data_IF_506565723048
#
_entry.id   IF_506565723048
#
_cell.length_a   1.000
_cell.length_b   1.000
_cell.length_c   1.000
_cell.angle_alpha   90.00
_cell.angle_beta   90.00
_cell.angle_gamma   90.00
#
_symmetry.space_group_name_H-M   'P 1'
#
loop_
_entity.id
_entity.type
_entity.pdbx_description
1 polymer ?
#
# COMPACT_ATOMS: atom_id res chain seq x y z
N UNK A 1 -14.11 5.39 4.74
CA UNK A 1 -13.06 4.29 4.35
C UNK A 1 -11.63 4.51 5.12
N UNK A 2 -11.09 2.76 5.02
CA UNK A 2 -9.79 2.98 5.78
C UNK A 2 -9.22 2.26 4.85
N UNK A 3 -7.61 3.00 4.33
CA UNK A 3 -6.50 2.81 3.16
C UNK A 3 -5.49 2.14 4.07
N UNK A 4 -4.45 1.64 3.64
CA UNK A 4 -3.82 0.94 4.26
C UNK A 4 -2.61 0.83 2.78
N UNK A 5 -1.82 1.40 3.59
CA UNK A 5 -0.15 1.49 2.38
C UNK A 5 0.80 0.53 2.87
N UNK A 6 0.94 -0.77 1.81
CA UNK A 6 2.37 -1.81 2.13
C UNK A 6 2.90 -1.03 1.23
N UNK A 7 4.27 -0.41 1.16
CA UNK A 7 5.37 -0.30 0.63
C UNK A 7 6.78 -1.01 0.80
N UNK A 8 7.04 -1.83 -0.59
CA UNK A 8 8.61 -2.34 -0.85
C UNK A 8 9.69 -1.71 -0.55
N UNK A 9 10.47 -1.42 0.42
CA UNK A 9 11.32 -1.04 0.39
C UNK A 9 13.00 -1.75 0.90
N UNK A 10 13.62 -1.91 0.33
CA UNK A 10 14.82 -2.61 0.67
C UNK A 10 16.38 -1.99 0.11
N UNK A 11 16.82 -2.07 0.85
CA UNK A 11 18.58 -1.29 0.50
C UNK A 11 18.62 -1.94 -1.00
N UNK A 12 18.75 -2.55 -1.49
CA UNK A 12 18.63 -3.12 -3.22
C UNK A 12 17.94 -1.77 -4.25
N UNK A 13 17.09 -1.45 -3.89
CA UNK A 13 16.36 -0.40 -4.56
C UNK A 13 16.90 0.77 -4.33
N UNK A 14 16.25 1.75 -5.70
CA UNK A 14 17.06 3.24 -5.52
C UNK A 14 16.27 3.81 -4.54
N UNK A 15 16.88 4.74 -4.27
CA UNK A 15 15.96 5.55 -2.89
C UNK A 15 15.27 6.49 -3.89
N UNK A 16 15.45 6.87 -4.94
CA UNK A 16 14.39 7.90 -5.85
C UNK A 16 13.07 6.85 -5.76
N UNK A 17 12.85 5.44 -5.79
CA UNK A 17 11.55 4.83 -6.21
C UNK A 17 11.01 5.05 -4.85
N UNK A 18 11.68 4.46 -3.71
CA UNK A 18 11.54 4.10 -2.32
C UNK A 18 10.62 6.17 -2.14
N UNK A 19 11.21 7.13 -2.17
CA UNK A 19 10.64 8.79 -2.11
C UNK A 19 9.86 8.72 -3.00
N UNK A 20 9.59 8.23 -4.05
CA UNK A 20 8.38 8.09 -5.20
C UNK A 20 7.02 7.92 -4.57
N UNK A 21 7.10 6.42 -4.06
CA UNK A 21 6.11 5.88 -2.71
C UNK A 21 5.62 6.91 -1.82
N UNK A 22 6.46 7.40 -1.08
CA UNK A 22 6.25 8.06 -0.04
C UNK A 22 5.78 9.23 -0.46
N UNK A 23 6.20 10.34 -1.51
CA UNK A 23 5.60 11.04 -1.98
C UNK A 23 4.12 10.97 -2.51
N UNK A 24 3.80 10.06 -3.25
CA UNK A 24 2.81 8.96 -3.72
C UNK A 24 2.10 8.81 -2.37
N UNK A 25 2.30 8.91 -1.54
CA UNK A 25 1.05 8.28 -0.25
C UNK A 25 0.80 10.30 0.03
N UNK A 26 1.62 10.85 0.02
CA UNK A 26 1.74 12.18 0.51
C UNK A 26 0.43 13.15 -0.37
N UNK A 27 0.97 13.00 -1.38
CA UNK A 27 -0.65 13.58 -2.23
C UNK A 27 -1.69 12.53 -2.12
N UNK A 28 -1.64 11.73 -1.74
CA UNK A 28 -2.89 11.05 -1.87
C UNK A 28 -3.76 11.44 -0.25
N UNK A 29 -2.85 11.46 0.57
CA UNK A 29 -3.51 11.94 1.87
C UNK A 29 -4.17 13.51 1.71
N UNK A 30 -3.21 14.01 1.06
CA UNK A 30 -3.42 15.78 0.40
C UNK A 30 -4.62 15.88 -0.33
N UNK A 31 -4.91 14.97 -1.14
CA UNK A 31 -5.97 15.21 -1.45
C UNK A 31 -7.54 14.71 -0.67
N UNK A 32 -7.63 13.37 -0.12
CA UNK A 32 -8.58 13.01 0.54
C UNK A 32 -9.06 13.32 2.04
N UNK A 33 -7.74 14.36 2.80
CA UNK A 33 -7.43 14.77 3.88
C UNK A 33 -7.89 13.85 4.97
N UNK A 34 -7.47 14.26 6.61
CA UNK A 34 -7.79 13.44 7.23
C UNK A 34 -8.92 14.07 8.35
N UNK A 35 -10.40 13.72 7.31
CA UNK A 35 -11.79 14.84 7.70
C UNK A 35 -12.54 14.12 8.83
N UNK A 36 -12.22 12.49 8.81
CA UNK A 36 -12.87 11.44 10.13
C UNK A 36 -13.35 10.82 9.13
N UNK A 37 -13.67 11.00 7.86
CA UNK A 37 -14.06 9.76 6.58
C UNK A 37 -13.09 8.72 6.48
N UNK A 38 -11.83 8.91 5.78
CA UNK A 38 -10.82 8.32 5.64
C UNK A 38 -9.46 8.25 7.25
N UNK A 39 -9.72 7.04 7.16
CA UNK A 39 -8.83 6.14 8.18
C UNK A 39 -7.06 6.18 7.26
N UNK A 40 -6.10 5.81 7.60
CA UNK A 40 -5.33 5.73 7.31
C UNK A 40 -4.01 4.78 7.96
N UNK A 41 -3.38 3.92 7.61
CA UNK A 41 -2.37 3.15 7.83
C UNK A 41 -1.16 2.66 7.07
N UNK A 42 0.19 2.68 7.54
CA UNK A 42 1.45 2.01 6.70
C UNK A 42 1.98 1.45 7.43
N UNK A 43 2.95 0.30 6.34
CA UNK A 43 3.30 -0.29 6.79
C UNK A 43 4.54 -0.74 5.75
N UNK A 44 6.06 -0.99 5.67
CA UNK A 44 6.47 -1.33 4.94
C UNK A 44 7.10 -2.49 5.39
N UNK A 45 7.40 -3.37 3.93
CA UNK A 45 7.32 -5.01 3.86
C UNK A 45 8.86 -5.13 3.73
N UNK A 46 9.95 -5.38 4.38
CA UNK A 46 11.08 -5.89 4.29
C UNK A 46 10.77 -7.55 5.38
N UNK A 47 11.99 -8.45 6.10
CA UNK A 47 11.75 -9.36 6.45
C UNK A 47 12.48 -9.26 7.88
N UNK A 48 11.20 -9.33 8.98
CA UNK A 48 9.88 -9.10 8.79
C UNK A 48 9.04 -7.85 8.45
N UNK A 49 8.21 -7.19 8.24
CA UNK A 49 7.17 -6.20 7.81
C UNK A 49 7.00 -5.62 8.78
N UNK A 50 7.28 -3.78 9.04
CA UNK A 50 6.84 -3.32 10.21
C UNK A 50 5.77 -2.17 9.61
N UNK A 51 5.27 -2.26 10.83
CA UNK A 51 3.93 -1.09 10.84
C UNK A 51 4.21 0.36 11.07
N UNK A 52 4.25 1.38 10.77
CA UNK A 52 4.61 2.83 11.20
C UNK A 52 3.35 3.27 11.52
N UNK A 53 2.24 3.06 11.06
CA UNK A 53 1.04 3.38 11.26
C UNK A 53 -0.45 2.23 11.09
N UNK A 54 -0.91 2.89 12.21
CA UNK A 54 -2.01 1.67 12.46
C UNK A 54 -3.68 2.74 12.29
N UNK A 55 -4.91 2.54 12.06
CA UNK A 55 -5.79 3.55 11.89
C UNK A 55 -6.51 3.74 13.11
N UNK A 56 -6.43 3.19 14.43
CA UNK A 56 -5.66 3.22 15.73
C UNK A 56 -4.98 5.00 15.52
N UNK A 57 -4.22 4.72 15.50
CA UNK A 57 -3.51 6.04 15.49
C UNK A 57 -3.78 7.37 14.73
N UNK A 58 -4.75 8.17 15.18
CA UNK A 58 -5.29 9.46 14.60
C UNK A 58 -3.97 10.31 14.28
N UNK A 59 -3.40 10.91 13.32
CA UNK A 59 -2.44 11.79 13.63
C UNK A 59 -3.71 12.97 13.53
N UNK A 60 -2.66 13.87 14.15
CA UNK A 60 -3.03 15.39 15.07
C UNK A 60 -3.58 16.42 13.54
N UNK A 61 -3.04 16.51 12.67
CA UNK A 61 -2.79 17.05 11.55
C UNK A 61 -2.48 16.40 10.08
N UNK A 62 -2.63 16.89 9.43
CA UNK A 62 -2.11 16.20 7.80
C UNK A 62 -0.94 16.56 7.92
N UNK A 63 -0.27 17.53 8.25
CA UNK A 63 1.47 17.72 8.13
C UNK A 63 1.85 16.94 9.17
N UNK A 64 1.51 16.12 10.32
CA UNK A 64 2.02 15.34 11.22
C UNK A 64 1.37 14.15 10.79
N UNK A 65 0.87 13.79 10.08
CA UNK A 65 0.41 12.57 8.86
C UNK A 65 1.63 12.36 8.01
N UNK A 66 2.00 13.73 6.92
CA UNK A 66 2.92 13.69 6.19
C UNK A 66 4.88 13.48 7.07
N UNK A 67 4.86 14.16 7.96
CA UNK A 67 6.54 14.20 8.12
C UNK A 67 6.46 12.68 8.79
N UNK A 68 5.47 11.91 8.85
CA UNK A 68 5.13 10.60 9.31
C UNK A 68 5.40 9.81 8.17
N UNK A 69 5.00 10.43 7.41
CA UNK A 69 5.53 9.33 5.92
C UNK A 69 6.72 9.48 5.22
N UNK A 70 7.14 10.72 5.19
CA UNK A 70 8.96 11.17 4.63
C UNK A 70 9.51 10.39 5.56
N UNK A 71 9.78 10.13 7.52
CA UNK A 71 10.54 9.65 8.42
C UNK A 71 10.48 8.12 8.38
N UNK A 72 9.65 7.94 7.51
CA UNK A 72 9.70 6.23 7.62
C UNK A 72 10.84 5.72 6.74
N UNK A 73 11.38 4.76 7.78
CA UNK A 73 12.55 4.03 7.54
C UNK A 73 12.67 3.69 6.30
N UNK A 74 13.85 3.26 4.76
CA UNK A 74 13.85 2.47 4.22
C UNK A 74 14.28 1.02 5.24
N UNK A 75 13.47 -0.08 4.97
CA UNK A 75 14.25 -1.37 5.31
C UNK A 75 15.42 -1.76 5.03
N UNK A 76 16.26 -2.34 5.63
CA UNK A 76 17.40 -2.69 5.26
C UNK A 76 17.42 -4.31 4.71
N UNK A 77 15.91 -5.15 4.46
CA UNK A 77 16.15 -6.91 4.20
C UNK A 77 14.88 -6.91 3.26
N UNK A 78 15.14 -8.04 2.59
CA UNK A 78 14.60 -9.01 1.72
C UNK A 78 13.18 -8.22 1.62
N UNK A 79 12.23 -8.32 0.63
CA UNK A 79 11.13 -8.27 0.21
C UNK A 79 10.23 -9.44 0.91
N UNK A 80 9.45 -9.24 1.67
CA UNK A 80 8.22 -10.83 1.95
C UNK A 80 6.81 -10.36 1.75
N UNK A 81 6.33 -10.36 0.12
CA UNK A 81 5.25 -9.64 0.24
C UNK A 81 3.82 -10.49 0.64
N UNK A 82 4.28 -11.68 0.82
CA UNK A 82 3.92 -12.76 1.67
C UNK A 82 3.01 -12.43 3.09
N UNK A 83 3.83 -12.23 3.56
CA UNK A 83 4.32 -11.60 5.16
C UNK A 83 3.51 -10.25 5.47
N UNK A 84 3.99 -9.39 4.32
CA UNK A 84 3.17 -7.66 4.47
C UNK A 84 1.93 -8.27 4.11
N UNK A 85 1.13 -9.02 3.44
CA UNK A 85 -0.42 -9.35 2.81
C UNK A 85 -0.59 -9.65 4.28
N UNK A 86 -0.26 -11.11 4.71
CA UNK A 86 -0.56 -11.16 6.30
C UNK A 86 -0.71 -9.93 7.61
N UNK A 87 0.37 -8.99 7.39
CA UNK A 87 0.48 -7.92 8.49
C UNK A 87 -0.64 -7.14 7.93
N UNK A 88 -0.34 -6.98 6.21
CA UNK A 88 -1.77 -5.52 6.14
C UNK A 88 -3.01 -5.94 6.64
N UNK A 89 -3.39 -6.98 6.46
CA UNK A 89 -4.48 -7.74 6.31
C UNK A 89 -4.85 -7.56 8.24
N UNK A 90 -3.97 -7.85 9.33
CA UNK A 90 -4.15 -7.44 10.45
C UNK A 90 -4.71 -6.08 11.05
N UNK A 91 -4.18 -5.28 10.15
CA UNK A 91 -4.59 -3.52 10.47
C UNK A 91 -5.81 -3.05 10.03
N UNK A 92 -6.51 -4.08 9.86
CA UNK A 92 -8.03 -3.52 9.49
C UNK A 92 -8.74 -4.57 10.46
N UNK A 93 -7.81 -5.23 11.26
CA UNK A 93 -9.28 -5.97 12.22
C UNK A 93 -9.29 -4.51 13.28
N UNK A 94 -10.38 -4.55 14.36
CA UNK A 94 -10.80 -3.62 15.04
C UNK A 94 -9.64 -3.62 16.66
N UNK A 95 -8.96 -4.26 16.69
CA UNK A 95 -7.89 -3.90 17.38
C UNK A 95 -6.43 -3.63 17.35
N UNK A 96 -6.41 -3.14 16.18
CA UNK A 96 -5.62 -1.83 14.84
C UNK A 96 -6.55 -0.64 15.05
N UNK A 97 -7.89 -0.59 15.23
CA UNK A 97 -8.82 0.31 14.90
C UNK A 97 -9.08 0.15 13.40
N UNK A 98 -9.33 -0.65 12.51
CA UNK A 98 -10.22 -0.80 11.32
C UNK A 98 -11.73 -1.06 11.67
N UNK A 99 -12.42 -0.07 11.20
CA UNK A 99 -13.55 -0.35 11.07
C UNK A 99 -14.60 -1.06 10.16
N UNK A 100 -15.13 -1.83 11.15
CA UNK A 100 -16.18 -2.78 10.71
C UNK A 100 -16.98 -2.37 9.15
N UNK A 101 -17.45 -1.61 9.42
CA UNK A 101 -18.39 -0.75 8.70
C UNK A 101 -18.02 -0.32 7.39
N UNK A 102 -16.57 0.19 7.36
CA UNK A 102 -15.99 0.93 6.51
C UNK A 102 -15.03 0.06 4.80
N UNK A 103 -15.32 0.83 3.76
CA UNK A 103 -14.48 0.53 2.63
C UNK A 103 -12.93 -0.29 2.67
N UNK A 104 -12.81 -1.00 2.59
CA UNK A 104 -11.24 -1.56 3.13
C UNK A 104 -10.58 -1.53 2.32
N UNK A 105 -9.26 -0.71 1.65
CA UNK A 105 -8.47 -0.61 0.30
C UNK A 105 -7.19 -0.84 1.09
N UNK A 106 -6.56 -1.88 0.52
CA UNK A 106 -5.02 -2.36 0.60
C UNK A 106 -4.17 -1.62 -0.73
N UNK A 107 -3.44 -0.72 -0.52
CA UNK A 107 -2.91 0.11 -1.59
C UNK A 107 -0.83 -0.80 -1.39
N UNK A 108 -0.61 -1.44 -2.28
CA UNK A 108 0.70 -2.17 -2.68
C UNK A 108 1.61 -1.20 -3.57
N UNK A 109 2.76 -1.25 -3.08
CA UNK A 109 3.39 -0.33 -3.88
C UNK A 109 4.97 -1.24 -3.83
N UNK A 110 5.72 -1.72 -4.99
CA UNK A 110 6.35 -2.38 -5.03
C UNK A 110 7.60 -1.99 -6.37
N UNK A 111 8.93 -1.90 -6.27
CA UNK A 111 9.76 -1.48 -7.32
C UNK A 111 10.27 -2.93 -7.79
N UNK A 112 10.64 -3.60 -7.11
CA UNK A 112 10.94 -5.37 -7.66
C UNK A 112 9.61 -6.28 -7.36
N UNK A 113 10.52 -7.50 -7.92
CA UNK A 113 10.06 -9.15 -7.12
C UNK A 113 10.41 -8.76 -5.56
N UNK A 114 9.11 -9.80 -4.85
CA UNK A 114 9.42 -10.26 -3.79
C UNK A 114 10.26 -11.32 -3.69
N UNK A 115 10.64 -11.82 -2.39
CA UNK A 115 11.64 -12.88 -2.47
C UNK A 115 10.86 -13.87 -1.50
N UNK A 116 9.36 -13.95 -1.64
CA UNK A 116 8.22 -14.94 -1.56
C UNK A 116 7.98 -15.70 -2.70
N UNK A 117 7.38 -16.80 -2.81
CA UNK A 117 6.90 -17.75 -3.85
C UNK A 117 5.69 -16.82 -4.03
N UNK A 118 5.93 -16.93 -5.45
CA UNK A 118 4.15 -16.73 -5.94
C UNK A 118 2.87 -16.92 -5.16
N UNK A 119 2.85 -18.41 -5.31
CA UNK A 119 1.87 -19.60 -4.27
C UNK A 119 1.68 -18.62 -3.13
N UNK A 120 2.90 -18.19 -2.31
CA UNK A 120 2.41 -17.92 -0.92
C UNK A 120 2.18 -16.35 -0.54
N UNK A 121 2.39 -15.76 -2.02
CA UNK A 121 1.60 -14.34 -1.81
C UNK A 121 0.40 -14.30 -2.73
N UNK A 122 -0.02 -15.26 -3.71
CA UNK A 122 -1.18 -15.75 -3.76
C UNK A 122 -2.38 -16.20 -2.49
N UNK A 123 -1.38 -17.03 -1.94
CA UNK A 123 -2.55 -17.33 -1.17
C UNK A 123 -2.78 -16.05 0.28
N UNK A 124 -1.30 -15.51 0.69
CA UNK A 124 -2.13 -13.96 1.56
C UNK A 124 -2.72 -13.46 1.14
N UNK A 125 -2.55 -12.80 -0.40
CA UNK A 125 -3.68 -12.33 -1.13
C UNK A 125 -5.08 -13.02 -0.88
N UNK A 126 -5.47 -13.91 -1.02
CA UNK A 126 -7.07 -14.43 -0.88
C UNK A 126 -7.57 -14.45 0.18
N UNK A 127 -6.55 -14.73 1.82
CA UNK A 127 -6.69 -13.90 2.88
C UNK A 127 -7.40 -12.96 3.22
N UNK A 128 -6.49 -11.43 2.94
CA UNK A 128 -6.84 -10.57 2.53
C UNK A 128 -8.29 -10.24 1.76
N UNK A 129 -8.08 -10.98 0.92
CA UNK A 129 -9.58 -10.34 -0.44
C UNK A 129 -10.83 -11.22 0.25
N UNK A 130 -10.65 -12.65 1.04
CA UNK A 130 -12.14 -12.91 1.64
C UNK A 130 -12.42 -12.27 2.59
N UNK A 131 -11.70 -11.19 3.70
CA UNK A 131 -12.28 -10.11 4.07
C UNK A 131 -12.52 -9.29 4.08
N UNK A 132 -13.16 -9.07 2.48
CA UNK A 132 -13.27 -8.09 1.79
C UNK A 132 -12.26 -6.80 1.35
N UNK A 133 -11.51 -6.80 1.84
CA UNK A 133 -10.30 -5.99 1.50
C UNK A 133 -9.84 -5.99 0.36
N UNK A 134 -10.07 -5.28 -0.39
CA UNK A 134 -10.07 -4.84 -2.14
C UNK A 134 -8.39 -4.11 -2.31
N UNK A 135 -7.79 -5.64 -2.89
CA UNK A 135 -6.31 -4.93 -2.82
C UNK A 135 -5.95 -4.38 -4.13
N UNK A 136 -5.44 -2.95 -4.22
CA UNK A 136 -4.91 -2.38 -5.60
C UNK A 136 -3.07 -2.34 -5.81
N UNK A 137 -2.45 -2.47 -6.62
CA UNK A 137 -1.15 -2.60 -6.52
C UNK A 137 -0.63 -1.65 -7.63
N UNK A 138 0.45 -1.20 -7.33
CA UNK A 138 1.55 -0.30 -8.07
C UNK A 138 2.71 -0.65 -8.19
N UNK A 139 3.29 -1.57 -8.95
CA UNK A 139 4.56 -1.24 -9.72
C UNK A 139 5.00 -0.51 -10.32
N UNK A 140 6.26 -0.20 -9.83
CA UNK A 140 7.36 0.60 -10.01
C UNK A 140 8.40 -0.10 -10.56
N UNK A 141 8.54 -1.31 -10.60
CA UNK A 141 9.24 -1.90 -11.39
C UNK A 141 9.49 -2.27 -12.92
N UNK A 142 10.15 -3.44 -13.14
CA UNK A 142 10.23 -3.79 -14.13
C UNK A 142 8.63 -4.91 -14.75
N UNK A 143 8.84 -5.36 -16.13
CA UNK A 143 7.85 -6.55 -16.38
C UNK A 143 7.64 -7.56 -14.86
N UNK A 144 8.51 -7.87 -14.71
CA UNK A 144 8.77 -9.22 -13.82
C UNK A 144 8.30 -8.89 -12.25
N UNK A 145 8.27 -7.69 -11.70
CA UNK A 145 7.45 -7.22 -11.17
C UNK A 145 5.60 -7.12 -11.50
N UNK A 146 5.75 -6.75 -12.21
CA UNK A 146 3.99 -6.08 -13.18
C UNK A 146 3.75 -7.28 -12.74
N UNK A 147 4.33 -8.90 -13.04
CA UNK A 147 3.63 -9.89 -13.21
C UNK A 147 3.13 -10.50 -11.76
N UNK A 148 4.66 -10.17 -11.42
CA UNK A 148 4.41 -10.62 -9.96
C UNK A 148 2.96 -10.31 -8.86
N UNK A 149 2.73 -8.79 -8.77
CA UNK A 149 1.51 -8.46 -8.56
C UNK A 149 0.17 -8.24 -9.43
N UNK A 150 0.12 -8.95 -10.56
CA UNK A 150 -1.16 -9.41 -10.67
C UNK A 150 -2.01 -10.10 -10.16
N UNK A 151 -0.61 -11.13 -9.75
CA UNK A 151 -1.15 -12.24 -8.46
C UNK A 151 -1.91 -11.82 -7.46
N UNK A 152 -1.58 -11.06 -6.92
CA UNK A 152 -2.36 -10.61 -5.72
C UNK A 152 -3.37 -9.68 -5.61
N UNK A 153 -3.85 -9.19 -6.86
CA UNK A 153 -5.07 -8.43 -6.85
C UNK A 153 -6.44 -9.04 -7.93
N UNK A 154 -7.51 -8.54 -7.56
CA UNK A 154 -8.66 -9.86 -7.87
C UNK A 154 -9.12 -9.56 -9.67
N UNK A 155 -9.07 -8.23 -9.54
CA UNK A 155 -9.13 -7.49 -10.68
C UNK A 155 -7.87 -7.09 -11.51
N UNK A 156 -7.97 -7.23 -12.84
CA UNK A 156 -6.97 -6.89 -13.50
C UNK A 156 -6.88 -5.20 -13.51
N UNK A 157 -7.66 -4.63 -13.52
CA UNK A 157 -8.03 -2.79 -13.54
C UNK A 157 -7.60 -2.49 -12.18
N UNK A 158 -7.10 -3.55 -11.27
CA UNK A 158 -6.50 -2.67 -9.75
C UNK A 158 -5.15 -2.62 -10.15
N UNK A 159 -4.38 -3.41 -10.87
CA UNK A 159 -3.21 -3.44 -11.33
C UNK A 159 -2.67 -1.63 -12.06
N UNK A 160 -2.33 -1.02 -10.93
CA UNK A 160 -1.78 0.51 -11.74
C UNK A 160 -0.72 0.56 -12.13
N UNK A 161 -0.22 0.34 -13.56
CA UNK A 161 0.73 0.48 -14.16
C UNK A 161 1.26 1.86 -13.95
N UNK A 162 2.13 2.94 -13.39
CA UNK A 162 2.49 4.21 -13.61
C UNK A 162 3.26 4.13 -14.90
N UNK A 163 3.18 5.65 -15.79
CA UNK A 163 4.10 5.61 -16.86
C UNK A 163 5.43 6.04 -16.52
N UNK A 164 6.31 6.14 -17.46
CA UNK A 164 7.97 6.49 -16.49
C UNK A 164 8.15 7.97 -16.37
N UNK A 165 6.56 8.66 -17.02
CA UNK A 165 7.14 9.79 -16.61
C UNK A 165 5.74 10.83 -15.53
N UNK A 166 4.74 9.71 -15.15
CA UNK A 166 4.35 10.23 -14.03
C UNK A 166 4.86 10.58 -12.99
N UNK A 167 4.58 11.63 -12.56
CA UNK A 167 4.89 12.63 -11.28
C UNK A 167 4.18 11.64 -10.43
N UNK A 168 4.31 11.42 -9.02
CA UNK A 168 3.97 11.30 -7.19
C UNK A 168 2.49 11.90 -7.83
N UNK A 169 2.26 13.14 -7.79
CA UNK A 169 0.55 13.38 -7.95
C UNK A 169 -0.17 12.57 -9.01
N UNK A 170 -0.06 12.16 -10.87
CA UNK A 170 -0.38 11.52 -11.20
C UNK A 170 -0.94 9.82 -10.80
N UNK A 171 0.10 9.28 -9.89
CA UNK A 171 0.11 7.97 -9.82
C UNK A 171 -1.37 7.90 -8.57
N UNK A 172 -0.89 9.08 -7.66
CA UNK A 172 -1.89 9.06 -6.56
C UNK A 172 -3.48 9.64 -7.36
N UNK A 173 -3.50 9.68 -8.17
CA UNK A 173 -4.56 10.64 -8.77
C UNK A 173 -5.30 9.30 -9.31
N UNK A 174 -4.72 8.58 -10.29
CA UNK A 174 -4.74 7.06 -10.85
C UNK A 174 -5.25 6.33 -9.54
N UNK A 175 -5.03 5.91 -8.25
CA UNK A 175 -5.06 5.27 -7.39
C UNK A 175 -6.44 5.74 -6.81
N UNK A 176 -6.80 6.84 -6.63
CA UNK A 176 -8.48 7.70 -6.32
C UNK A 176 -9.33 6.94 -7.42
N UNK A 177 -8.86 7.90 -8.64
CA UNK A 177 -9.60 7.11 -9.69
C UNK A 177 -10.49 5.79 -9.44
N UNK A 178 -9.46 4.81 -9.25
CA UNK A 178 -9.22 3.53 -9.33
C UNK A 178 -10.23 2.89 -8.14
N UNK A 179 -9.80 3.65 -7.09
CA UNK A 179 -11.24 3.44 -5.67
C UNK A 179 -12.10 4.26 -6.63
N UNK A 180 -13.02 4.82 -6.93
CA UNK A 180 -13.94 5.53 -7.01
C UNK A 180 -14.72 4.52 -8.01
N UNK A 181 -13.81 4.25 -9.18
CA UNK A 181 -14.83 3.24 -10.29
C UNK A 181 -14.67 2.02 -9.95
N UNK A 182 -14.69 1.74 -9.08
CA UNK A 182 -15.07 0.31 -7.89
C UNK A 182 -16.66 0.58 -7.25
N UNK A 183 -17.45 1.38 -7.52
CA UNK A 183 -18.46 2.20 -6.91
C UNK A 183 -19.63 2.00 -7.70
N UNK A 184 -19.27 1.71 -9.11
CA UNK A 184 -20.50 1.62 -10.38
C UNK A 184 -20.69 -0.21 -10.25
#
# INVERSE_FOLDING_TARGET
>A
MDVAFAISATALQSDANFKKMQDTIKEFVDRLGINGRVFYALLTFGDPPTTHLQFSNKSASLTALKDLIENVPMPSKEAALDKALTTAKMLFSPAAGGRVDAKKILVVMTDRESDSSSEEAMKSSKQVTDEGIRVIAVPLGNEDNVNEVKTIVSIKEDVIKPNITDEPRDIADKIIDTILDGEL
#
